data_IF_581431634622
#
_entry.id   IF_581431634622
#
_cell.length_a   1.000
_cell.length_b   1.000
_cell.length_c   1.000
_cell.angle_alpha   90.00
_cell.angle_beta   90.00
_cell.angle_gamma   90.00
#
_symmetry.space_group_name_H-M   'P 1'
#
loop_
_entity.id
_entity.type
_entity.pdbx_description
1 polymer ?
#
# COMPACT_ATOMS: atom_id res chain seq x y z
N UNK A 1 1.19 -3.35 21.41
CA UNK A 1 1.83 -3.46 19.63
C UNK A 1 1.89 -5.13 19.32
N UNK A 2 0.73 -5.09 18.09
CA UNK A 2 0.14 -6.38 17.26
C UNK A 2 1.73 -6.68 16.32
N UNK A 3 1.69 -7.88 15.62
CA UNK A 3 2.41 -8.09 14.40
C UNK A 3 2.12 -7.21 13.64
N UNK A 4 0.57 -6.98 13.29
CA UNK A 4 0.01 -5.93 11.92
C UNK A 4 0.64 -4.35 12.33
N UNK A 5 0.37 -3.98 13.77
CA UNK A 5 1.06 -2.54 13.73
C UNK A 5 2.37 -2.18 13.57
N UNK A 6 3.09 -3.36 14.02
CA UNK A 6 4.57 -3.17 13.94
C UNK A 6 4.93 -3.52 12.27
N UNK A 7 4.11 -4.32 11.24
CA UNK A 7 4.32 -3.93 9.93
C UNK A 7 3.87 -2.28 9.53
N UNK A 8 3.31 -1.85 9.76
CA UNK A 8 2.39 -0.85 9.85
C UNK A 8 3.36 0.25 9.87
N UNK A 9 3.94 0.36 11.38
CA UNK A 9 4.96 1.40 11.59
C UNK A 9 6.15 1.09 10.99
N UNK A 10 6.49 -0.09 10.21
CA UNK A 10 7.82 -0.05 8.92
C UNK A 10 7.60 0.10 8.30
N UNK A 11 6.11 0.10 7.38
CA UNK A 11 6.35 0.81 6.14
C UNK A 11 6.44 2.09 5.85
N UNK A 12 5.78 2.84 7.59
CA UNK A 12 5.65 4.39 7.60
C UNK A 12 7.12 4.82 7.44
N UNK A 13 7.93 3.72 8.38
CA UNK A 13 9.14 4.25 8.38
C UNK A 13 10.27 4.49 6.53
N UNK A 14 9.72 3.54 6.46
CA UNK A 14 10.32 3.27 4.72
C UNK A 14 9.94 4.36 3.70
N UNK A 15 8.95 5.43 4.00
CA UNK A 15 8.57 6.12 3.71
C UNK A 15 7.42 5.58 2.31
N UNK A 16 6.93 4.56 2.45
CA UNK A 16 5.68 4.16 1.99
C UNK A 16 4.66 5.14 1.66
N UNK A 17 4.06 5.16 0.75
CA UNK A 17 2.77 6.33 -0.07
C UNK A 17 1.56 5.71 -0.12
N UNK A 18 1.61 4.35 -0.43
CA UNK A 18 0.61 3.98 -1.06
C UNK A 18 0.56 2.53 -0.90
N UNK A 19 -0.52 1.59 -0.45
CA UNK A 19 -0.43 0.36 -0.13
C UNK A 19 -1.66 -0.31 -1.12
N UNK A 20 -1.12 -0.98 -2.11
CA UNK A 20 -2.07 -2.41 -2.83
C UNK A 20 -2.50 -3.64 -1.78
N UNK A 21 -3.47 -3.50 -2.00
CA UNK A 21 -3.83 -4.87 -0.90
C UNK A 21 -4.88 -5.71 -1.89
N UNK A 22 -5.31 -7.17 -1.63
CA UNK A 22 -6.54 -7.92 -2.19
C UNK A 22 -6.78 -8.20 -1.24
N UNK A 23 -8.26 -8.56 -0.89
CA UNK A 23 -9.32 -8.79 0.41
C UNK A 23 -9.04 -10.12 0.47
N UNK A 24 -9.31 -10.81 2.09
CA UNK A 24 -8.88 -12.00 2.54
C UNK A 24 -9.08 -11.69 3.53
N UNK A 25 -9.29 -12.76 4.20
CA UNK A 25 -9.75 -12.95 6.25
C UNK A 25 -8.42 -12.89 6.56
N UNK A 26 -7.16 -13.69 6.44
CA UNK A 26 -5.98 -13.33 7.08
C UNK A 26 -5.40 -12.38 7.00
N UNK A 27 -5.70 -11.65 6.22
CA UNK A 27 -4.94 -9.98 5.84
C UNK A 27 -5.93 -8.47 6.37
N UNK A 28 -7.15 -9.18 6.99
CA UNK A 28 -7.67 -8.01 8.20
C UNK A 28 -7.16 -7.24 8.81
N UNK A 29 -6.72 -7.94 9.98
CA UNK A 29 -5.84 -7.69 10.84
C UNK A 29 -4.58 -6.56 10.46
N UNK A 30 -4.05 -6.42 9.42
CA UNK A 30 -3.45 -5.56 8.98
C UNK A 30 -3.99 -4.01 8.10
N UNK A 31 -4.85 -4.68 7.70
CA UNK A 31 -6.02 -3.72 7.13
C UNK A 31 -6.55 -2.64 8.17
N UNK A 32 -6.89 -3.21 9.50
CA UNK A 32 -7.37 -2.51 10.58
C UNK A 32 -6.44 -1.29 11.09
N UNK A 33 -4.91 -2.25 11.15
CA UNK A 33 -3.60 -1.10 12.00
C UNK A 33 -3.28 -0.29 10.78
N UNK A 34 -3.61 -0.42 9.51
CA UNK A 34 -3.25 0.68 8.33
C UNK A 34 -4.79 1.76 8.36
N UNK A 35 -5.41 1.16 8.48
CA UNK A 35 -7.17 2.50 8.67
C UNK A 35 -7.29 2.99 10.53
N UNK A 36 -6.52 2.35 11.29
CA UNK A 36 -5.87 3.12 12.56
C UNK A 36 -4.94 4.28 12.63
N UNK A 37 -3.44 3.94 11.78
CA UNK A 37 -3.05 4.44 11.54
C UNK A 37 -3.28 5.80 10.90
N UNK A 38 -3.39 5.97 9.64
CA UNK A 38 -4.42 6.45 8.88
C UNK A 38 -5.20 7.63 9.18
N UNK A 39 -6.07 7.08 10.29
CA UNK A 39 -6.98 7.99 11.17
C UNK A 39 -6.19 8.90 11.87
N UNK A 40 -4.91 8.83 12.11
CA UNK A 40 -4.17 9.36 13.17
C UNK A 40 -3.24 10.49 12.35
N UNK A 41 -2.42 10.12 10.96
CA UNK A 41 -1.92 10.70 10.33
C UNK A 41 -2.37 11.27 9.13
N UNK A 42 -3.67 11.41 8.94
CA UNK A 42 -4.28 12.12 7.63
C UNK A 42 -4.19 11.57 6.67
N UNK A 43 -4.64 10.11 6.46
CA UNK A 43 -4.67 9.25 5.47
C UNK A 43 -2.94 9.00 4.85
N UNK A 44 -1.90 9.73 5.49
CA UNK A 44 -0.65 9.30 5.07
C UNK A 44 -0.53 8.16 4.22
N UNK A 45 -0.89 6.96 4.05
CA UNK A 45 -0.71 5.79 3.73
C UNK A 45 -1.77 5.09 3.11
N UNK A 46 -2.65 5.56 2.21
CA UNK A 46 -3.99 4.97 1.47
C UNK A 46 -3.74 3.28 1.48
N UNK A 47 -5.17 2.86 1.62
CA UNK A 47 -4.90 1.29 1.00
C UNK A 47 -6.02 1.50 -0.46
N UNK A 48 -5.58 0.71 -1.26
CA UNK A 48 -6.58 0.41 -2.46
C UNK A 48 -6.48 -0.69 -2.54
N UNK A 49 -7.66 -1.47 -3.00
CA UNK A 49 -8.09 -2.69 -2.72
C UNK A 49 -8.61 -3.10 -4.04
N UNK A 50 -7.98 -3.50 -5.04
CA UNK A 50 -8.51 -3.92 -6.73
C UNK A 50 -9.25 -5.04 -6.51
N UNK A 51 -10.13 -5.67 -7.56
CA UNK A 51 -11.20 -6.28 -7.54
C UNK A 51 -10.41 -7.57 -7.55
N UNK A 52 -9.01 -7.82 -7.83
CA UNK A 52 -8.59 -8.86 -7.82
C UNK A 52 -6.98 -8.75 -7.48
N UNK A 53 -5.83 -9.44 -6.95
CA UNK A 53 -4.51 -9.96 -6.84
C UNK A 53 -3.89 -9.50 -7.77
N UNK A 54 -4.19 -10.09 -8.55
CA UNK A 54 -3.48 -9.47 -10.59
C UNK A 54 -3.33 -7.95 -11.03
N UNK A 55 -4.85 -7.57 -10.53
CA UNK A 55 -5.26 -5.65 -10.88
C UNK A 55 -4.05 -5.27 -9.54
N UNK A 56 -4.44 -5.58 -8.12
CA UNK A 56 -3.21 -5.10 -7.31
C UNK A 56 -1.63 -4.74 -7.61
N UNK A 57 -1.18 -5.90 -8.40
CA UNK A 57 0.18 -6.31 -8.59
C UNK A 57 0.43 -5.50 -10.09
N UNK A 58 -0.17 -4.73 -10.55
CA UNK A 58 -0.57 -4.34 -11.69
C UNK A 58 -0.09 -2.84 -11.18
N UNK A 59 -1.29 -2.14 -10.75
CA UNK A 59 -1.14 -0.92 -10.02
C UNK A 59 0.05 -0.74 -9.41
N UNK A 60 0.31 -1.61 -8.30
CA UNK A 60 1.57 -1.68 -7.62
C UNK A 60 2.94 -1.23 -8.40
N UNK A 61 3.20 -2.12 -9.29
CA UNK A 61 4.44 -2.45 -10.17
C UNK A 61 3.85 -0.69 -11.10
N UNK A 62 3.01 -0.18 -11.53
CA UNK A 62 3.30 0.78 -12.50
C UNK A 62 3.18 2.36 -11.81
N UNK A 63 2.94 2.38 -10.20
CA UNK A 63 3.11 3.41 -9.26
C UNK A 63 4.23 3.51 -9.46
N UNK A 64 5.30 2.54 -9.08
CA UNK A 64 7.21 2.50 -9.33
C UNK A 64 7.61 2.93 -9.94
N UNK A 65 6.99 2.56 -11.74
CA UNK A 65 7.45 3.69 -13.52
C UNK A 65 6.83 5.34 -13.35
N UNK A 66 6.98 5.85 -12.35
CA UNK A 66 6.83 7.20 -12.88
C UNK A 66 7.66 7.79 -13.79
N UNK A 67 7.54 7.93 -15.11
CA UNK A 67 8.02 8.19 -16.00
C UNK A 67 9.53 8.82 -16.18
N UNK A 68 10.08 7.81 -15.54
CA UNK A 68 11.87 7.88 -15.85
C UNK A 68 12.03 7.11 -17.05
N UNK A 69 11.36 6.36 -18.02
CA UNK A 69 11.55 5.76 -19.28
C UNK A 69 11.01 6.38 -20.91
N UNK A 70 9.86 7.27 -20.31
CA UNK A 70 9.25 7.39 -21.19
C UNK A 70 10.17 8.96 -22.14
N UNK A 71 11.71 9.06 -22.29
CA UNK A 71 11.99 9.83 -23.00
C UNK A 71 12.96 9.01 -23.97
N UNK A 72 12.99 7.55 -23.45
CA UNK A 72 13.53 6.95 -24.58
C UNK A 72 12.98 5.90 -25.69
N UNK A 73 11.51 6.51 -26.21
CA UNK A 73 10.86 5.54 -27.33
C UNK A 73 9.93 6.93 -28.12
N UNK A 74 10.98 8.19 -28.55
CA UNK A 74 11.29 8.89 -29.41
C UNK A 74 12.06 9.24 -29.64
#
# INVERSE_FOLDING_TARGET
MTGSEIIVEVLAEQGVETIFGYSGGAILPTYDAVFQYNEKHNNAMPLIVPANEQGAGFMAQVILEPLANLELLW
#
